data_IF_241653120602
#
_entry.id   IF_241653120602
#
_cell.length_a   1.000
_cell.length_b   1.000
_cell.length_c   1.000
_cell.angle_alpha   90.00
_cell.angle_beta   90.00
_cell.angle_gamma   90.00
#
_symmetry.space_group_name_H-M   'P 1'
#
loop_
_entity.id
_entity.type
_entity.pdbx_description
1 polymer ?
#
# COMPACT_ATOMS: atom_id res chain seq x y z
N UNK A 1 -14.31 2.44 8.89
CA UNK A 1 -13.53 1.63 7.68
C UNK A 1 -12.73 3.13 6.89
N UNK A 2 -11.60 3.41 7.07
CA UNK A 2 -10.66 4.24 6.54
C UNK A 2 -10.32 3.95 5.38
N UNK A 3 -10.12 4.90 4.71
CA UNK A 3 -9.94 5.26 3.54
C UNK A 3 -7.71 5.30 3.82
N UNK A 4 -7.32 4.16 2.85
CA UNK A 4 -5.81 4.60 2.88
C UNK A 4 -5.55 4.82 1.18
N UNK A 5 -4.24 5.44 1.27
CA UNK A 5 -3.52 5.07 -0.44
C UNK A 5 -2.23 4.47 0.51
N UNK A 6 -2.11 3.79 -0.67
CA UNK A 6 -0.58 2.94 -0.70
C UNK A 6 0.41 3.53 -1.88
N UNK A 7 1.42 4.71 -1.54
CA UNK A 7 1.65 5.47 -1.83
C UNK A 7 3.53 4.88 -2.40
N UNK A 8 3.88 5.63 -3.52
CA UNK A 8 5.82 5.30 -3.97
C UNK A 8 6.23 6.32 -2.91
N UNK A 9 7.03 6.57 -2.40
CA UNK A 9 7.70 7.82 -1.70
C UNK A 9 8.82 8.54 -2.53
N UNK A 10 9.85 7.51 -3.52
CA UNK A 10 10.63 8.02 -4.58
C UNK A 10 10.16 8.68 -5.66
N UNK A 11 8.70 8.47 -5.96
CA UNK A 11 8.00 9.10 -7.33
C UNK A 11 7.02 9.70 -7.20
N UNK A 12 6.56 9.61 -5.04
CA UNK A 12 5.58 10.05 -5.16
C UNK A 12 3.78 9.40 -5.96
N UNK A 13 4.03 8.80 -6.80
CA UNK A 13 2.93 7.76 -7.44
C UNK A 13 1.79 7.27 -6.62
N UNK A 14 1.12 7.17 -6.34
CA UNK A 14 -0.28 6.38 -5.87
C UNK A 14 -0.62 4.94 -6.61
N UNK A 15 0.12 4.11 -6.69
CA UNK A 15 0.03 2.65 -6.49
C UNK A 15 -1.40 2.08 -5.96
N UNK A 16 -2.24 2.15 -4.80
CA UNK A 16 -3.39 1.72 -4.64
C UNK A 16 -3.76 2.71 -4.01
N UNK A 17 -5.54 2.89 -3.91
CA UNK A 17 -6.50 3.48 -3.24
C UNK A 17 -7.52 3.11 -2.87
N UNK A 18 -7.82 2.34 -1.63
CA UNK A 18 -9.00 1.83 -0.94
C UNK A 18 -9.28 1.92 0.75
N UNK A 19 -10.30 0.83 0.61
CA UNK A 19 -10.73 0.79 2.32
C UNK A 19 -9.83 -0.06 3.06
N UNK A 20 -9.44 0.08 4.04
CA UNK A 20 -8.92 -0.95 4.94
C UNK A 20 -8.84 -0.73 6.30
N UNK A 21 -9.00 -1.42 7.15
CA UNK A 21 -8.94 -1.49 9.10
C UNK A 21 -7.30 -1.35 9.39
N UNK A 22 -6.38 -1.26 8.63
CA UNK A 22 -4.76 -0.80 9.20
C UNK A 22 -4.04 -0.61 8.11
N UNK A 23 -3.10 0.00 8.52
CA UNK A 23 -1.96 0.22 7.19
C UNK A 23 -1.38 -0.72 7.01
N UNK A 24 -1.14 -1.79 7.32
CA UNK A 24 -0.69 -3.40 7.04
C UNK A 24 -1.51 -3.82 6.42
N UNK A 25 -2.82 -3.81 6.92
CA UNK A 25 -4.04 -4.47 5.71
C UNK A 25 -4.20 -3.87 4.56
N UNK A 26 -3.81 -2.27 4.53
CA UNK A 26 -3.97 -1.86 3.01
C UNK A 26 -2.26 -1.73 1.91
N UNK A 27 -1.48 -2.03 2.82
CA UNK A 27 -0.21 -2.38 2.02
C UNK A 27 -0.40 -3.99 1.49
N UNK A 28 -0.84 -5.45 2.58
CA UNK A 28 -1.30 -6.35 1.80
C UNK A 28 -2.27 -6.28 0.86
N UNK A 29 -3.57 -6.08 1.13
CA UNK A 29 -4.65 -5.89 0.06
C UNK A 29 -3.55 -5.19 -1.08
N UNK A 30 -2.99 -3.76 -1.18
CA UNK A 30 -2.41 -3.54 -2.40
C UNK A 30 -1.41 -4.53 -3.15
N UNK A 31 -0.57 -5.28 -2.31
CA UNK A 31 0.32 -6.35 -3.03
C UNK A 31 -0.69 -7.31 -3.90
N UNK A 32 -1.77 -7.41 -2.99
CA UNK A 32 -2.60 -8.66 -3.50
C UNK A 32 -3.06 -7.74 -5.02
N UNK A 33 -3.72 -6.72 -5.08
CA UNK A 33 -4.05 -6.27 -6.05
C UNK A 33 -3.24 -5.72 -7.36
N UNK A 34 -1.57 -5.74 -6.98
CA UNK A 34 -0.52 -6.01 -8.15
C UNK A 34 -0.48 -7.07 -8.82
N UNK A 35 -1.11 -8.43 -7.97
CA UNK A 35 -0.74 -9.49 -8.72
C UNK A 35 0.44 -10.31 -7.57
N UNK A 36 0.77 -9.84 -5.90
CA UNK A 36 1.36 -10.51 -5.67
C UNK A 36 0.36 -11.89 -4.33
N UNK A 37 0.91 -12.87 -3.65
CA UNK A 37 -0.06 -13.19 -2.59
C UNK A 37 0.21 -12.33 -1.16
N UNK A 38 0.87 -11.35 -1.55
CA UNK A 38 1.27 -10.94 0.15
C UNK A 38 2.28 -9.45 0.07
N UNK A 39 2.49 -8.87 1.04
CA UNK A 39 3.10 -7.84 1.15
C UNK A 39 4.40 -7.99 1.13
N UNK A 40 4.93 -9.42 1.89
CA UNK A 40 6.20 -10.11 1.96
C UNK A 40 6.94 -10.16 0.63
N UNK A 41 6.08 -10.79 -0.47
CA UNK A 41 6.91 -10.94 -1.49
C UNK A 41 7.73 -9.75 -2.61
N UNK A 42 7.22 -8.72 -2.09
CA UNK A 42 7.62 -7.37 -2.94
C UNK A 42 8.69 -7.31 -2.87
N UNK A 43 9.78 -7.07 -3.38
CA UNK A 43 11.19 -6.91 -3.47
C UNK A 43 11.16 -5.74 -2.16
N UNK A 44 12.49 -6.35 -1.20
CA UNK A 44 12.74 -5.25 -0.08
C UNK A 44 12.82 -3.54 -0.65
N UNK A 45 13.55 -3.77 -1.52
CA UNK A 45 13.89 -1.35 -2.20
C UNK A 45 12.58 -1.34 -2.52
N UNK A 46 11.19 -2.26 -3.08
CA UNK A 46 9.86 -1.69 -3.57
C UNK A 46 9.44 -1.77 -2.11
N UNK A 47 9.21 -2.62 -1.23
CA UNK A 47 8.54 -2.48 0.38
C UNK A 47 9.13 -1.45 1.06
N UNK A 48 10.26 -1.16 1.07
CA UNK A 48 11.08 -0.23 1.87
C UNK A 48 10.78 1.48 1.10
N UNK A 49 9.93 1.51 -0.17
CA UNK A 49 9.94 2.95 -0.85
C UNK A 49 8.08 3.03 -0.77
N UNK A 50 7.36 2.02 -0.01
CA UNK A 50 5.91 2.01 -0.08
C UNK A 50 5.81 2.56 1.45
N UNK A 51 4.56 2.88 1.40
CA UNK A 51 4.04 3.68 2.72
C UNK A 51 2.64 3.49 2.51
N UNK A 52 1.55 3.13 3.23
CA UNK A 52 0.11 3.12 3.33
C UNK A 52 -0.01 4.57 4.38
N UNK A 53 -0.62 5.81 3.75
CA UNK A 53 -1.36 6.89 4.45
C UNK A 53 -2.89 6.50 4.65
N UNK A 54 -3.48 7.07 5.73
CA UNK A 54 -4.90 7.28 5.92
C UNK A 54 -5.03 8.54 5.44
N UNK A 55 -6.02 8.53 4.42
CA UNK A 55 -7.04 9.56 3.53
C UNK A 55 -7.98 9.96 4.77
N UNK A 56 -7.86 11.15 5.13
CA UNK A 56 -8.63 11.93 5.94
C UNK A 56 -9.34 13.29 4.95
N UNK A 57 -10.84 12.54 4.78
CA UNK A 57 -11.66 13.44 4.08
C UNK A 57 -11.97 14.85 4.37
#
# INVERSE_FOLDING_TARGET
MTIFQVRQNSTRAVLWTGQADTADRALEVAAQAAGYHGFEELPETARADMTAEAVIV
#
